data_IF_455210644782
#
_entry.id   IF_455210644782
#
_cell.length_a   1.000
_cell.length_b   1.000
_cell.length_c   1.000
_cell.angle_alpha   90.00
_cell.angle_beta   90.00
_cell.angle_gamma   90.00
#
_symmetry.space_group_name_H-M   'P 1'
#
loop_
_entity.id
_entity.type
_entity.pdbx_description
1 polymer ?
#
# COMPACT_ATOMS: atom_id res chain seq x y z
N UNK A 1 15.44 -59.15 14.28
CA UNK A 1 15.29 -57.97 14.39
C UNK A 1 15.07 -57.12 13.16
N UNK A 2 13.05 -56.55 13.14
CA UNK A 2 12.94 -55.99 11.76
C UNK A 2 13.12 -54.53 12.51
N UNK A 3 13.27 -53.13 11.70
CA UNK A 3 13.28 -51.92 11.97
C UNK A 3 11.69 -51.80 11.30
N UNK A 4 11.06 -51.04 12.33
CA UNK A 4 9.86 -50.02 11.79
C UNK A 4 10.01 -49.71 10.66
N UNK A 5 9.57 -49.43 9.90
CA UNK A 5 9.18 -48.54 8.66
C UNK A 5 8.78 -47.38 8.54
N UNK A 6 9.13 -46.24 9.97
CA UNK A 6 8.61 -45.22 10.02
C UNK A 6 8.54 -44.50 8.98
N UNK A 7 7.67 -43.89 7.89
CA UNK A 7 7.51 -43.94 6.39
C UNK A 7 5.99 -43.60 6.84
N UNK A 8 5.67 -42.43 7.60
CA UNK A 8 4.46 -41.87 7.49
C UNK A 8 4.84 -40.53 7.21
N UNK A 9 5.24 -40.55 6.10
CA UNK A 9 4.65 -38.82 4.97
C UNK A 9 3.67 -38.50 5.36
N UNK A 10 3.29 -37.46 6.24
CA UNK A 10 1.95 -36.80 6.17
C UNK A 10 2.54 -35.59 4.86
N UNK A 11 2.02 -35.96 3.73
CA UNK A 11 1.73 -35.13 2.65
C UNK A 11 1.25 -33.80 3.68
N UNK A 12 1.79 -32.28 3.50
CA UNK A 12 1.06 -31.32 3.98
C UNK A 12 -0.68 -31.43 3.32
N UNK A 13 -1.52 -31.14 4.08
CA UNK A 13 -2.94 -31.18 3.43
C UNK A 13 -2.87 -29.30 2.73
N UNK A 14 -2.80 -29.32 1.75
CA UNK A 14 -3.47 -28.16 0.84
C UNK A 14 -2.45 -27.04 1.83
N UNK A 15 -1.78 -26.35 1.08
CA UNK A 15 -1.67 -25.02 1.09
C UNK A 15 -2.48 -24.14 0.50
N UNK A 16 -3.29 -23.81 0.92
CA UNK A 16 -4.38 -23.18 -0.17
C UNK A 16 -3.33 -21.88 0.49
N UNK A 17 -2.86 -21.23 -0.60
CA UNK A 17 -1.84 -19.73 -0.97
C UNK A 17 -3.09 -18.67 -0.46
N UNK A 18 -2.49 -18.54 0.88
CA UNK A 18 -3.12 -17.48 1.33
C UNK A 18 -2.65 -16.25 0.63
N UNK A 19 -3.23 -15.28 -0.25
CA UNK A 19 -2.46 -14.21 -0.39
C UNK A 19 -1.83 -13.84 0.64
N UNK A 20 -0.47 -13.26 0.95
CA UNK A 20 0.06 -12.27 2.12
C UNK A 20 -1.41 -11.16 2.00
N UNK A 21 -1.62 -10.67 3.22
CA UNK A 21 -3.00 -9.58 3.65
C UNK A 21 -2.62 -8.72 2.97
N UNK A 22 -1.46 -8.22 2.45
CA UNK A 22 -0.81 -7.31 1.53
C UNK A 22 -1.55 -7.29 -0.02
N UNK A 23 -1.38 -8.67 -0.57
CA UNK A 23 -2.22 -8.46 -1.83
C UNK A 23 -3.81 -8.27 -1.36
N UNK A 24 -4.16 -8.42 -0.66
CA UNK A 24 -5.82 -8.30 -0.63
C UNK A 24 -5.70 -6.71 -0.72
N UNK A 25 -5.17 -6.18 0.50
CA UNK A 25 -5.20 -4.76 0.55
C UNK A 25 -4.67 -4.27 -1.53
N UNK A 26 -3.96 -4.20 -1.86
CA UNK A 26 -3.45 -4.09 -3.06
C UNK A 26 -4.62 -4.30 -4.06
N UNK A 27 -4.85 -5.50 -4.21
CA UNK A 27 -6.53 -5.60 -5.46
C UNK A 27 -7.95 -5.10 -4.72
N UNK A 28 -8.04 -5.12 -3.23
CA UNK A 28 -9.17 -4.14 -2.71
C UNK A 28 -9.03 -2.76 -3.10
N UNK A 29 -7.64 -2.14 -2.97
CA UNK A 29 -7.22 -0.72 -3.79
C UNK A 29 -7.73 -0.09 -5.44
N UNK A 30 -7.83 -1.07 -6.14
CA UNK A 30 -7.66 -1.46 -7.31
C UNK A 30 -9.27 -1.96 -8.12
N UNK A 31 -9.94 -2.51 -6.57
CA UNK A 31 -11.38 -2.58 -7.21
C UNK A 31 -12.05 -0.99 -7.13
N UNK A 32 -11.30 -0.46 -5.95
CA UNK A 32 -11.80 0.63 -5.55
C UNK A 32 -11.52 1.85 -6.46
N UNK A 33 -10.42 1.86 -7.10
CA UNK A 33 -10.12 2.60 -8.15
C UNK A 33 -9.40 1.92 -9.37
N UNK A 34 -10.74 1.90 -10.06
CA UNK A 34 -10.50 1.08 -11.35
C UNK A 34 -9.39 1.89 -12.22
N UNK A 35 -9.53 2.81 -12.42
CA UNK A 35 -8.06 3.66 -13.16
C UNK A 35 -6.97 2.77 -12.97
N UNK A 36 -6.70 2.45 -11.79
CA UNK A 36 -5.54 1.64 -11.53
C UNK A 36 -5.12 0.35 -12.38
N UNK A 37 -6.20 -0.52 -12.42
CA UNK A 37 -6.36 -1.94 -13.42
C UNK A 37 -5.17 -1.99 -14.20
N UNK A 38 -4.93 -0.86 -15.44
CA UNK A 38 -4.08 -1.37 -16.28
C UNK A 38 -2.79 -1.12 -15.76
N UNK A 39 -2.57 -0.34 -14.25
CA UNK A 39 -0.90 -0.29 -13.65
C UNK A 39 -0.67 -1.83 -13.04
N UNK A 40 -1.49 -2.80 -12.63
CA UNK A 40 -1.33 -3.50 -11.61
C UNK A 40 -1.37 -5.20 -12.76
N UNK A 41 -2.27 -4.65 -13.89
CA UNK A 41 -2.02 -5.47 -15.03
C UNK A 41 -0.40 -5.46 -15.51
N UNK A 42 -0.03 -4.74 -15.58
CA UNK A 42 1.31 -4.33 -16.51
C UNK A 42 2.42 -4.96 -14.97
N UNK A 43 2.03 -4.51 -14.17
CA UNK A 43 2.88 -4.98 -12.85
C UNK A 43 2.95 -6.73 -13.00
N UNK A 44 1.66 -7.44 -13.05
CA UNK A 44 1.72 -8.91 -12.78
C UNK A 44 2.19 -9.57 -14.02
N UNK A 45 2.25 -8.51 -15.40
CA UNK A 45 3.19 -8.80 -16.84
C UNK A 45 4.69 -8.79 -16.02
N UNK A 46 5.16 -7.87 -15.64
CA UNK A 46 6.49 -7.43 -15.37
C UNK A 46 6.95 -8.57 -14.41
N UNK A 47 6.44 -8.57 -13.40
CA UNK A 47 6.65 -9.64 -12.45
C UNK A 47 6.20 -11.40 -12.49
N UNK A 48 6.36 -11.75 -13.12
CA UNK A 48 5.78 -13.07 -13.93
C UNK A 48 4.51 -13.48 -13.17
N UNK A 49 3.32 -12.74 -12.81
CA UNK A 49 2.07 -12.95 -12.31
C UNK A 49 2.07 -13.06 -10.82
N UNK A 50 3.07 -12.30 -10.49
CA UNK A 50 3.08 -12.34 -8.86
C UNK A 50 3.10 -10.43 -8.62
N UNK A 51 2.23 -10.67 -7.55
CA UNK A 51 1.85 -9.28 -6.99
C UNK A 51 2.83 -8.80 -6.09
N UNK A 52 3.84 -8.02 -6.02
CA UNK A 52 4.75 -7.85 -5.23
C UNK A 52 4.15 -6.55 -4.48
N UNK A 53 3.27 -6.30 -3.72
CA UNK A 53 2.52 -5.25 -3.02
C UNK A 53 3.47 -4.25 -2.47
N UNK A 54 4.90 -4.12 -1.84
CA UNK A 54 4.91 -2.86 -1.31
C UNK A 54 5.91 -2.35 -2.86
N UNK A 55 6.19 -2.92 -4.01
CA UNK A 55 6.31 -2.32 -5.00
C UNK A 55 5.33 -1.77 -5.87
N UNK A 56 3.96 -2.56 -6.02
CA UNK A 56 3.34 -2.22 -6.59
C UNK A 56 2.63 -0.94 -5.83
N UNK A 57 2.74 -1.12 -4.80
CA UNK A 57 2.42 0.24 -4.06
C UNK A 57 2.92 1.94 -4.51
N UNK A 58 4.19 1.67 -4.31
CA UNK A 58 5.46 2.68 -5.10
C UNK A 58 5.03 3.13 -6.22
N UNK A 59 4.75 2.02 -7.47
CA UNK A 59 4.37 2.28 -8.73
C UNK A 59 2.32 3.24 -8.81
N UNK A 60 1.70 2.90 -7.79
CA UNK A 60 0.55 3.75 -7.50
C UNK A 60 1.01 5.16 -7.03
N UNK A 61 1.58 5.61 -6.39
CA UNK A 61 2.30 6.61 -5.41
C UNK A 61 2.56 7.29 -6.86
N UNK A 62 3.83 6.92 -7.89
CA UNK A 62 4.40 7.55 -9.19
C UNK A 62 2.97 7.82 -9.77
N UNK A 63 2.08 6.82 -10.16
CA UNK A 63 0.66 7.27 -10.98
C UNK A 63 0.09 8.24 -10.45
N UNK A 64 -0.66 7.82 -9.18
CA UNK A 64 -1.04 9.53 -8.63
C UNK A 64 -0.52 10.82 -8.94
N UNK A 65 1.30 10.92 -8.57
CA UNK A 65 1.67 11.82 -8.88
C UNK A 65 1.50 12.18 -10.03
N UNK A 66 1.66 11.83 -11.18
CA UNK A 66 1.55 11.84 -12.45
C UNK A 66 0.16 11.86 -12.96
N UNK A 67 -0.83 11.89 -12.62
CA UNK A 67 -2.59 11.81 -12.34
C UNK A 67 -3.09 13.44 -11.85
N UNK A 68 -2.36 13.84 -10.34
CA UNK A 68 -2.78 14.28 -9.76
C UNK A 68 -3.63 15.48 -10.34
N UNK A 69 -3.29 16.22 -11.59
CA UNK A 69 -3.92 17.36 -12.45
C UNK A 69 -4.94 17.13 -13.39
N UNK A 70 -4.71 15.94 -14.01
CA UNK A 70 -5.68 15.80 -14.78
C UNK A 70 -6.87 14.30 -14.72
N UNK A 71 -6.66 13.67 -13.66
CA UNK A 71 -7.45 12.66 -12.84
C UNK A 71 -7.65 12.68 -11.54
N UNK A 72 -7.97 14.13 -10.82
CA UNK A 72 -8.25 14.80 -9.96
C UNK A 72 -9.19 13.73 -8.83
N UNK A 73 -10.18 13.31 -9.16
CA UNK A 73 -10.90 12.62 -8.60
C UNK A 73 -10.52 11.11 -8.07
N UNK A 74 -9.87 10.61 -9.04
CA UNK A 74 -9.45 9.25 -9.06
C UNK A 74 -7.94 9.53 -8.12
N UNK A 75 -7.34 10.40 -8.06
CA UNK A 75 -6.13 10.02 -7.09
C UNK A 75 -6.93 10.73 -6.01
N UNK A 76 -8.03 10.98 -5.92
CA UNK A 76 -8.77 11.62 -4.43
C UNK A 76 -8.99 10.08 -3.92
N UNK A 77 -9.38 9.45 -4.75
CA UNK A 77 -10.83 8.09 -4.24
C UNK A 77 -9.09 7.12 -3.90
N UNK A 78 -7.77 7.11 -4.40
CA UNK A 78 -6.40 6.45 -4.00
C UNK A 78 -5.98 6.91 -2.43
N UNK A 79 -5.86 8.48 -2.30
CA UNK A 79 -5.75 8.89 -1.07
C UNK A 79 -6.33 8.29 0.11
N UNK A 80 -8.03 8.39 -0.08
CA UNK A 80 -9.19 8.08 0.76
C UNK A 80 -8.77 6.44 0.92
N UNK A 81 -8.49 5.84 -0.01
CA UNK A 81 -8.36 4.28 0.34
C UNK A 81 -7.16 4.08 0.77
N UNK A 82 -6.12 4.59 1.18
CA UNK A 82 -4.96 4.54 1.51
C UNK A 82 -4.94 5.04 3.02
N UNK A 83 -5.74 6.17 3.48
CA UNK A 83 -6.13 6.72 4.56
C UNK A 83 -6.85 5.50 5.30
N UNK A 84 -7.79 5.35 4.60
CA UNK A 84 -8.55 4.13 5.58
C UNK A 84 -7.97 2.82 6.04
N UNK A 85 -6.85 2.25 5.16
CA UNK A 85 -6.22 0.85 5.32
C UNK A 85 -4.89 1.70 5.88
N UNK A 86 -4.65 3.18 6.33
CA UNK A 86 -3.61 3.58 7.77
C UNK A 86 -4.49 3.18 8.86
N UNK A 87 -5.54 3.05 9.09
CA UNK A 87 -6.75 3.73 10.19
C UNK A 87 -7.29 2.13 10.22
N UNK A 88 -7.58 1.46 9.96
CA UNK A 88 -8.13 0.33 9.68
C UNK A 88 -7.70 -0.87 9.83
N UNK A 89 -6.72 -1.12 8.71
CA UNK A 89 -6.20 -2.03 7.82
C UNK A 89 -5.45 -2.85 9.10
N UNK A 90 -5.62 -4.19 8.80
CA UNK A 90 -4.93 -5.43 9.57
C UNK A 90 -3.66 -5.71 9.23
N UNK A 91 -2.96 -6.35 10.12
CA UNK A 91 -1.48 -6.87 9.37
C UNK A 91 -0.75 -6.06 9.38
N UNK A 92 0.26 -6.74 8.24
CA UNK A 92 1.10 -5.54 7.81
C UNK A 92 0.23 -4.30 6.45
N UNK A 93 -1.08 -4.20 6.68
CA UNK A 93 -1.09 -3.15 5.52
C UNK A 93 -0.73 -1.74 6.06
N UNK A 94 -0.70 -1.08 7.09
CA UNK A 94 -0.21 0.27 7.51
C UNK A 94 0.85 0.45 6.84
N UNK A 95 2.00 -0.48 7.42
CA UNK A 95 3.57 -0.86 6.76
C UNK A 95 3.71 -1.01 5.43
N UNK A 96 2.73 -1.54 4.81
CA UNK A 96 3.24 -1.53 3.38
C UNK A 96 2.54 0.00 3.09
N UNK A 97 1.89 0.66 3.19
CA UNK A 97 1.32 2.12 2.54
C UNK A 97 2.27 2.92 3.08
N UNK A 98 2.72 2.59 4.58
CA UNK A 98 3.71 3.33 4.77
C UNK A 98 4.82 3.46 4.16
N UNK A 99 5.81 2.31 4.27
CA UNK A 99 6.99 1.76 2.93
C UNK A 99 6.70 1.86 1.06
N UNK A 100 5.52 1.42 1.20
CA UNK A 100 5.26 0.99 -0.17
C UNK A 100 4.97 1.96 -1.41
N UNK A 101 4.29 2.98 -0.33
CA UNK A 101 3.71 4.21 -1.29
C UNK A 101 4.37 5.69 -0.27
N UNK A 102 4.57 5.86 0.65
CA UNK A 102 5.08 6.71 1.45
C UNK A 102 6.73 7.19 1.07
N UNK A 103 7.34 6.36 1.12
CA UNK A 103 8.78 6.33 0.56
C UNK A 103 8.63 6.22 -0.64
N UNK A 104 7.83 6.06 -1.86
CA UNK A 104 7.97 6.06 -3.15
C UNK A 104 9.11 7.03 -3.74
N UNK A 105 10.33 6.42 -4.20
CA UNK A 105 11.12 7.31 -4.72
C UNK A 105 10.58 8.56 -6.23
N UNK A 106 10.32 9.46 -5.85
CA UNK A 106 9.58 10.51 -7.34
C UNK A 106 8.70 11.08 -7.07
N UNK A 107 7.67 11.11 -6.07
CA UNK A 107 6.84 11.87 -5.24
C UNK A 107 7.82 13.33 -5.22
N UNK A 108 7.54 14.47 -6.19
CA UNK A 108 7.81 15.37 -6.45
C UNK A 108 6.87 17.01 -6.26
N UNK A 109 5.97 17.27 -6.21
CA UNK A 109 5.01 18.29 -5.87
C UNK A 109 3.47 18.11 -5.83
N UNK A 110 3.06 17.09 -7.35
CA UNK A 110 1.40 17.41 -7.24
C UNK A 110 0.44 16.88 -6.13
N UNK A 111 0.91 15.47 -5.66
CA UNK A 111 0.21 14.82 -4.59
C UNK A 111 0.48 15.09 -3.30
N UNK A 112 2.04 16.07 -2.75
CA UNK A 112 2.16 16.58 -1.79
C UNK A 112 1.00 17.63 -1.45
N UNK A 113 0.57 18.35 -1.95
CA UNK A 113 -0.45 19.33 -1.60
C UNK A 113 -2.06 18.66 -1.25
N UNK A 114 -1.91 17.35 -2.38
CA UNK A 114 -3.51 16.72 -2.00
C UNK A 114 -3.61 15.56 -0.35
N UNK A 115 -2.00 15.34 -0.18
CA UNK A 115 -1.82 14.52 0.94
C UNK A 115 -1.63 15.37 2.11
N UNK A 116 -1.12 17.17 1.77
CA UNK A 116 -0.99 17.64 3.30
C UNK A 116 -2.40 18.12 3.53
N UNK A 117 -3.36 17.90 3.12
CA UNK A 117 -4.81 18.10 3.75
C UNK A 117 -5.23 17.07 4.66
N UNK A 118 -5.34 15.66 4.28
CA UNK A 118 -4.93 14.75 5.62
C UNK A 118 -4.16 13.26 5.08
N UNK A 119 -3.11 13.28 5.14
CA UNK A 119 -2.60 12.70 5.30
C UNK A 119 -1.36 12.87 6.78
N UNK A 120 -1.81 13.29 7.60
CA UNK A 120 -1.51 14.23 8.55
C UNK A 120 -0.73 14.13 9.55
N UNK A 121 -0.22 12.86 10.34
CA UNK A 121 0.45 12.43 11.20
C UNK A 121 1.57 11.66 10.94
N UNK A 122 1.73 11.27 9.60
CA UNK A 122 2.45 10.04 9.38
C UNK A 122 4.10 10.54 9.44
N UNK A 123 4.70 11.52 9.37
CA UNK A 123 6.04 12.06 9.76
C UNK A 123 6.41 12.86 11.08
N UNK A 124 5.42 12.78 12.38
CA UNK A 124 5.39 13.24 13.41
C UNK A 124 6.56 12.41 14.40
N UNK A 125 6.60 10.83 14.00
CA UNK A 125 7.64 9.71 14.81
C UNK A 125 9.08 9.76 14.50
N UNK A 126 9.85 10.15 13.00
CA UNK A 126 11.19 9.74 13.14
C UNK A 126 11.99 10.98 13.03
N UNK A 127 11.58 11.78 13.37
CA UNK A 127 12.72 13.16 13.37
C UNK A 127 13.26 13.35 14.68
N UNK A 128 12.69 13.44 15.94
CA UNK A 128 13.01 12.97 16.83
C UNK A 128 13.13 14.92 17.66
N UNK A 129 12.33 15.51 16.65
CA UNK A 129 12.15 17.60 17.55
C UNK A 129 10.50 17.64 17.84
N UNK A 130 10.50 17.12 19.32
CA UNK A 130 8.92 17.40 19.28
C UNK A 130 8.95 19.37 19.48
N UNK A 131 8.08 20.17 19.26
CA UNK A 131 7.39 21.20 19.25
C UNK A 131 6.63 21.59 19.08
N UNK A 132 5.41 21.26 20.11
CA UNK A 132 4.36 22.09 19.49
C UNK A 132 4.36 23.71 19.59
N UNK A 133 3.56 24.48 19.02
CA UNK A 133 2.60 24.44 18.95
C UNK A 133 1.38 24.59 17.46
N UNK A 134 0.14 24.47 17.10
CA UNK A 134 -0.73 24.94 16.44
C UNK A 134 -1.32 26.50 17.54
N UNK A 135 -1.10 27.09 16.81
CA UNK A 135 -1.55 28.56 16.92
C UNK A 135 -1.89 29.04 15.59
N UNK A 136 -2.69 29.27 15.48
CA UNK A 136 -3.46 30.89 14.47
C UNK A 136 -4.99 30.31 13.94
N UNK A 137 -5.67 30.71 14.97
CA UNK A 137 -7.26 31.51 14.45
C UNK A 137 -6.87 33.20 14.90
N UNK A 138 -6.85 33.64 13.70
CA UNK A 138 -7.17 35.10 13.90
C UNK A 138 -8.35 35.21 13.00
N UNK A 139 -9.70 35.75 13.17
CA UNK A 139 -10.74 36.17 13.39
C UNK A 139 -11.65 36.01 14.55
#
# INVERSE_FOLDING_TARGET
MRLPDDNDFIAPEDDAFIPPEDNEFCIALVKAVPALAPLMKKHLEMEEGELLSYMFLSEVARWAEENALTNTEDVRLVIDALNEGLETGEGDVPNLIAVGFGESPGLKGAVIPLLTGELREWYDYDSGITSTPPRLRSQ
#
